data_IF_460303245606
#
_entry.id   IF_460303245606
#
_cell.length_a   1.000
_cell.length_b   1.000
_cell.length_c   1.000
_cell.angle_alpha   90.00
_cell.angle_beta   90.00
_cell.angle_gamma   90.00
#
_symmetry.space_group_name_H-M   'P 1'
#
loop_
_entity.id
_entity.type
_entity.pdbx_description
1 polymer ?
#
# COMPACT_ATOMS: atom_id res chain seq x y z
N UNK A 1 -13.29 -4.13 -13.87
CA UNK A 1 -11.62 -4.37 -13.48
C UNK A 1 -11.45 -5.61 -12.66
N UNK A 2 -10.29 -6.20 -12.23
CA UNK A 2 -10.12 -7.31 -11.36
C UNK A 2 -9.25 -5.65 -9.87
N UNK A 3 -9.45 -5.83 -8.62
CA UNK A 3 -8.40 -4.76 -8.02
C UNK A 3 -7.69 -6.28 -7.06
N UNK A 4 -6.77 -6.11 -7.16
CA UNK A 4 -5.93 -7.05 -5.95
C UNK A 4 -5.28 -6.10 -4.85
N UNK A 5 -5.27 -6.47 -3.91
CA UNK A 5 -4.34 -6.12 -2.62
C UNK A 5 -3.48 -7.26 -1.70
N UNK A 6 -2.47 -6.51 -2.19
CA UNK A 6 -1.00 -7.82 -1.84
C UNK A 6 -1.05 -7.57 0.17
N UNK A 7 -0.97 -8.75 0.49
CA UNK A 7 -1.01 -7.99 2.15
C UNK A 7 -0.03 -8.67 2.74
N UNK A 8 0.78 -7.68 3.56
CA UNK A 8 2.36 -7.92 3.99
C UNK A 8 2.01 -7.89 5.65
N UNK A 9 2.97 -8.79 6.26
CA UNK A 9 3.52 -8.65 7.40
C UNK A 9 4.66 -8.52 7.83
N UNK A 10 4.82 -7.28 8.72
CA UNK A 10 6.26 -6.55 9.32
C UNK A 10 5.68 -5.72 10.76
N UNK A 11 7.16 -5.66 11.72
CA UNK A 11 7.05 -5.42 12.99
C UNK A 11 5.45 -5.71 13.68
N UNK A 12 5.19 -6.92 13.77
CA UNK A 12 3.86 -7.57 14.43
C UNK A 12 2.58 -7.56 13.98
N UNK A 13 2.48 -6.19 12.58
CA UNK A 13 1.49 -5.91 12.43
C UNK A 13 1.54 -6.11 10.89
N UNK A 14 -0.02 -6.18 10.39
CA UNK A 14 -0.71 -6.77 8.80
C UNK A 14 -0.97 -5.16 7.88
N UNK A 15 -0.46 -5.12 6.94
CA UNK A 15 -0.80 -4.08 6.24
C UNK A 15 -1.31 -4.87 4.71
N UNK A 16 -2.41 -3.84 4.09
CA UNK A 16 -2.38 -4.29 2.53
C UNK A 16 -1.92 -3.05 2.02
N UNK A 17 -1.55 -3.82 0.64
CA UNK A 17 -1.11 -2.39 -0.06
C UNK A 17 -1.86 -2.72 -1.64
N UNK A 18 -2.56 -1.03 -1.96
CA UNK A 18 -3.08 -0.89 -2.94
C UNK A 18 -2.47 0.18 -3.48
N UNK A 19 -1.88 -0.80 -4.97
CA UNK A 19 -1.40 0.10 -6.05
C UNK A 19 -2.10 0.13 -6.82
N UNK A 20 -2.17 1.59 -7.22
CA UNK A 20 -2.79 2.31 -8.18
C UNK A 20 -2.32 1.79 -9.73
N UNK A 21 -0.98 1.76 -10.05
CA UNK A 21 -0.37 1.22 -11.26
C UNK A 21 -0.91 0.05 -11.55
N UNK A 22 -0.60 -1.03 -10.73
CA UNK A 22 -1.84 -2.34 -11.03
C UNK A 22 -3.38 -2.33 -10.64
N UNK A 23 -3.47 -1.94 -10.05
CA UNK A 23 -5.06 -1.72 -10.00
C UNK A 23 -5.82 -0.77 -10.97
N UNK A 24 -4.87 0.30 -11.46
CA UNK A 24 -5.53 1.67 -12.41
C UNK A 24 -6.76 2.04 -11.73
N UNK A 25 -7.02 2.34 -10.54
CA UNK A 25 -7.67 2.95 -9.67
C UNK A 25 -6.60 3.46 -8.65
N UNK A 26 -6.95 5.09 -8.33
CA UNK A 26 -6.35 5.67 -6.94
C UNK A 26 -7.26 5.61 -5.54
N UNK A 27 -6.63 5.67 -4.90
CA UNK A 27 -7.11 5.46 -3.39
C UNK A 27 -7.40 6.65 -2.07
N UNK A 28 -8.93 7.13 -2.86
CA UNK A 28 -8.88 8.64 -2.34
C UNK A 28 -9.66 8.00 -0.74
N UNK A 29 -9.88 9.03 0.16
CA UNK A 29 -10.57 8.80 1.38
C UNK A 29 -11.59 8.05 1.35
N UNK A 30 -12.62 8.55 0.83
CA UNK A 30 -13.37 7.56 0.86
C UNK A 30 -13.82 6.52 0.06
N UNK A 31 -12.87 5.75 -0.73
CA UNK A 31 -12.81 4.39 -0.86
C UNK A 31 -11.79 3.93 -0.07
N UNK A 32 -10.69 4.58 0.53
CA UNK A 32 -9.92 3.80 2.30
C UNK A 32 -10.93 3.37 3.13
N UNK A 33 -11.83 4.39 3.33
CA UNK A 33 -13.24 3.91 4.38
C UNK A 33 -14.14 3.12 3.90
N UNK A 34 -14.40 3.04 2.70
CA UNK A 34 -15.48 1.88 2.44
C UNK A 34 -14.55 0.51 2.43
N UNK A 35 -13.26 0.32 1.97
CA UNK A 35 -12.30 -0.79 2.56
C UNK A 35 -12.51 -1.27 3.53
N UNK A 36 -12.44 -0.04 4.75
CA UNK A 36 -12.36 -0.69 5.76
C UNK A 36 -13.71 -1.18 6.80
N UNK A 37 -14.82 -0.61 6.33
CA UNK A 37 -15.97 -0.44 6.07
C UNK A 37 -16.33 -2.15 5.94
N UNK A 38 -15.90 -2.57 4.89
CA UNK A 38 -16.28 -3.98 4.46
C UNK A 38 -16.07 -5.37 5.00
N UNK A 39 -15.36 -4.64 5.84
CA UNK A 39 -14.47 -5.68 6.47
C UNK A 39 -13.52 -6.57 5.90
N UNK A 40 -12.70 -6.23 4.79
CA UNK A 40 -12.00 -6.83 3.89
C UNK A 40 -10.49 -7.14 3.49
N UNK A 41 -10.22 -6.04 4.95
CA UNK A 41 -9.03 -5.61 5.58
C UNK A 41 -8.85 -6.10 6.95
N UNK A 42 -9.71 -7.37 7.28
CA UNK A 42 -9.48 -8.16 8.50
C UNK A 42 -8.11 -8.07 9.26
N UNK A 43 -7.65 -7.76 10.27
CA UNK A 43 -6.39 -7.81 10.90
C UNK A 43 -5.41 -6.85 10.46
N UNK A 44 -5.75 -6.15 9.17
CA UNK A 44 -4.66 -5.10 8.89
C UNK A 44 -4.65 -3.96 9.67
N UNK A 45 -3.37 -3.58 9.90
CA UNK A 45 -3.22 -1.98 10.70
C UNK A 45 -3.85 -0.57 10.01
N UNK A 46 -3.92 -0.90 8.41
CA UNK A 46 -3.64 0.01 7.55
C UNK A 46 -3.85 -0.70 6.40
N UNK A 47 -3.37 0.63 5.14
CA UNK A 47 -3.45 0.32 3.87
C UNK A 47 -2.51 1.28 3.26
N UNK A 48 -1.46 0.38 2.84
CA UNK A 48 0.05 1.42 2.16
C UNK A 48 -0.99 2.07 0.71
N UNK A 49 -0.69 2.96 0.24
CA UNK A 49 -1.11 3.31 -0.76
C UNK A 49 -0.02 3.90 -1.88
N UNK A 50 0.10 3.11 -3.17
CA UNK A 50 1.37 3.55 -3.58
C UNK A 50 1.84 2.08 -4.67
N UNK A 51 2.39 2.46 -5.75
CA UNK A 51 3.63 4.09 -5.62
C UNK A 51 2.39 4.43 -6.76
N UNK A 52 2.64 5.88 -6.05
CA UNK A 52 2.55 7.40 -7.05
C UNK A 52 3.46 7.74 -7.62
N UNK A 53 3.48 8.46 -8.55
CA UNK A 53 3.95 8.83 -9.40
C UNK A 53 4.25 10.19 -9.93
N UNK A 54 4.99 11.15 -9.54
CA UNK A 54 4.97 12.70 -9.22
C UNK A 54 5.86 13.17 -9.98
N UNK A 55 6.32 13.94 -11.02
CA UNK A 55 7.73 14.62 -11.39
C UNK A 55 9.06 13.70 -11.46
N UNK A 56 8.94 12.54 -11.36
CA UNK A 56 10.28 11.63 -11.54
C UNK A 56 10.10 11.04 -10.17
N UNK A 57 9.23 11.72 -9.29
CA UNK A 57 9.62 11.08 -7.96
C UNK A 57 8.50 10.16 -7.75
N UNK A 58 8.57 9.09 -6.66
CA UNK A 58 7.58 8.21 -6.31
C UNK A 58 7.41 8.65 -4.52
N UNK A 59 6.09 8.53 -4.93
CA UNK A 59 5.47 8.13 -3.50
C UNK A 59 4.40 7.27 -3.25
N UNK A 60 4.10 7.05 -1.60
CA UNK A 60 3.50 6.45 -1.00
C UNK A 60 2.52 7.21 0.33
N UNK A 61 1.50 6.97 0.45
CA UNK A 61 0.25 7.35 1.34
C UNK A 61 0.44 6.20 2.72
N UNK A 62 -0.13 6.40 3.37
CA UNK A 62 -0.67 5.55 5.22
C UNK A 62 -2.03 5.90 5.02
N UNK A 63 -3.34 4.93 4.66
CA UNK A 63 -4.40 4.76 5.24
C UNK A 63 -4.54 4.36 6.68
N UNK A 64 -5.27 4.79 8.28
CA UNK A 64 -4.76 4.08 9.33
C UNK A 64 -6.15 3.16 9.84
N UNK A 65 -6.28 2.37 10.58
CA UNK A 65 -7.49 1.37 10.71
C UNK A 65 -8.73 1.96 10.31
N UNK A 66 -8.97 3.30 10.69
CA UNK A 66 -10.13 3.83 10.45
C UNK A 66 -10.33 4.96 9.10
N UNK A 67 -9.48 4.28 8.33
CA UNK A 67 -9.06 4.72 6.60
C UNK A 67 -8.96 6.36 6.56
N UNK A 68 -8.23 6.78 8.28
CA UNK A 68 -7.56 8.37 7.46
C UNK A 68 -6.32 8.34 6.85
N UNK A 69 -6.24 8.99 6.38
CA UNK A 69 -4.32 9.67 6.14
C UNK A 69 -3.80 9.71 7.55
N UNK A 70 -2.59 8.75 7.25
CA UNK A 70 -1.77 9.25 8.59
C UNK A 70 -0.32 9.54 8.16
N UNK A 71 0.80 10.07 8.99
CA UNK A 71 2.01 10.50 8.49
C UNK A 71 3.00 9.04 8.70
N UNK A 72 3.72 9.08 7.82
CA UNK A 72 4.43 7.91 7.47
C UNK A 72 5.43 7.55 8.51
N UNK A 73 6.15 6.39 9.52
CA UNK A 73 6.49 6.08 9.94
C UNK A 73 7.49 5.04 9.44
N UNK A 74 8.78 4.77 9.83
CA UNK A 74 9.68 4.32 9.29
C UNK A 74 9.38 2.51 9.29
N UNK A 75 8.51 2.15 9.84
CA UNK A 75 7.73 0.51 9.71
C UNK A 75 6.55 0.72 7.73
N UNK A 76 6.36 1.45 7.85
CA UNK A 76 5.53 1.74 7.21
C UNK A 76 6.54 1.79 5.38
N UNK A 77 7.39 2.97 5.70
CA UNK A 77 8.12 2.62 4.96
C UNK A 77 8.83 1.38 4.32
N UNK A 78 9.79 0.38 5.60
CA UNK A 78 10.46 -0.33 5.22
C UNK A 78 9.09 -2.10 4.47
N UNK A 79 7.86 -1.93 5.17
CA UNK A 79 7.25 -2.73 4.68
C UNK A 79 6.81 -2.20 2.88
N UNK A 80 6.47 -0.77 2.80
CA UNK A 80 6.48 -0.79 1.58
C UNK A 80 7.67 -0.98 0.21
N UNK A 81 9.14 -0.61 0.96
CA UNK A 81 10.39 -1.20 0.28
C UNK A 81 9.77 -2.73 0.06
N UNK A 82 10.06 -3.43 1.01
CA UNK A 82 9.53 -5.01 0.82
C UNK A 82 8.63 -5.07 -0.49
N UNK A 83 7.69 -4.65 -0.77
CA UNK A 83 6.61 -4.85 -1.50
C UNK A 83 7.08 -4.59 -2.93
N UNK A 84 7.95 -3.31 -2.85
CA UNK A 84 8.33 -2.31 -4.40
C UNK A 84 9.68 -3.15 -4.92
N UNK A 85 9.82 -4.37 -3.95
CA UNK A 85 11.47 -5.28 -4.35
C UNK A 85 10.40 -6.33 -5.15
N UNK A 86 9.55 -6.82 -3.93
CA UNK A 86 8.83 -8.20 -4.58
C UNK A 86 7.93 -7.47 -5.63
N UNK A 87 7.39 -6.73 -5.72
CA UNK A 87 6.85 -6.36 -6.76
C UNK A 87 7.51 -6.16 -8.30
N UNK A 88 8.82 -6.29 -7.93
CA UNK A 88 9.92 -5.94 -9.37
C UNK A 88 10.21 -4.32 -9.57
N UNK A 89 9.07 -3.57 -9.16
CA UNK A 89 9.74 -2.11 -9.07
C UNK A 89 11.63 -1.72 -8.51
N UNK A 90 11.66 -0.94 -9.53
CA UNK A 90 12.97 -0.34 -8.36
C UNK A 90 12.94 0.29 -7.80
N UNK A 91 13.76 0.16 -6.25
CA UNK A 91 13.84 1.25 -5.59
C UNK A 91 14.94 2.27 -5.54
N UNK A 92 15.63 2.47 -6.26
CA UNK A 92 16.43 2.47 -6.63
C UNK A 92 16.37 3.78 -7.98
N UNK A 93 16.32 3.06 -8.89
CA UNK A 93 15.96 4.27 -10.10
C UNK A 93 14.89 5.06 -10.06
N UNK A 94 13.56 4.93 -9.59
CA UNK A 94 12.53 5.94 -8.63
C UNK A 94 13.38 6.74 -7.99
N UNK A 95 13.43 7.76 -7.76
CA UNK A 95 13.48 8.85 -6.74
C UNK A 95 12.31 8.85 -5.85
N UNK A 96 12.62 7.47 -4.96
CA UNK A 96 11.82 7.70 -3.32
C UNK A 96 12.22 9.24 -2.96
N UNK A 97 10.93 9.38 -2.12
CA UNK A 97 11.26 10.88 -1.19
C UNK A 97 12.75 10.56 -0.59
N UNK A 98 13.39 11.56 -0.67
CA UNK A 98 15.04 11.59 0.39
C UNK A 98 14.77 10.90 1.71
N UNK A 99 13.90 10.66 1.99
CA UNK A 99 13.51 10.04 3.68
C UNK A 99 13.35 8.89 3.61
N UNK A 100 13.64 7.71 2.63
CA UNK A 100 13.42 6.82 2.08
C UNK A 100 14.64 6.15 1.81
N UNK A 101 15.64 6.98 0.95
CA UNK A 101 16.97 6.57 0.12
C UNK A 101 17.89 5.73 1.05
N UNK A 102 18.15 6.75 2.48
CA UNK A 102 18.74 6.01 3.50
C UNK A 102 18.85 5.15 4.11
N UNK A 103 17.15 4.62 4.37
CA UNK A 103 16.69 3.51 4.59
C UNK A 103 17.13 1.81 4.06
N UNK A 104 16.83 2.44 2.38
CA UNK A 104 17.08 1.15 1.47
C UNK A 104 18.63 0.58 1.47
N UNK A 105 19.18 1.61 2.19
CA UNK A 105 21.09 1.34 2.34
C UNK A 105 21.06 -0.02 3.67
N UNK A 106 19.76 0.08 4.48
CA UNK A 106 20.07 -0.79 5.96
C UNK A 106 18.67 -1.68 5.53
N UNK A 107 19.82 -3.45 5.63
CA UNK A 107 18.67 -4.65 5.79
C UNK A 107 17.38 -4.47 5.65
N UNK A 108 16.57 -4.87 4.56
CA UNK A 108 15.03 -5.09 4.57
C UNK A 108 14.95 -6.17 5.76
N UNK A 109 14.58 -5.86 6.87
CA UNK A 109 14.28 -7.53 8.04
C UNK A 109 13.79 -8.67 7.25
N UNK A 110 14.51 -9.63 7.62
CA UNK A 110 13.83 -10.83 6.82
C UNK A 110 12.61 -11.20 7.39
N UNK A 111 12.35 -10.61 8.39
CA UNK A 111 10.61 -10.83 8.86
C UNK A 111 9.70 -10.37 7.95
N UNK A 112 10.00 -9.04 7.30
CA UNK A 112 8.84 -8.69 6.49
C UNK A 112 8.92 -9.03 4.95
N UNK A 113 7.01 -10.00 5.33
CA UNK A 113 6.96 -10.87 3.91
C UNK A 113 5.49 -11.04 3.23
N UNK A 114 5.33 -10.88 2.37
CA UNK A 114 3.84 -11.36 1.69
C UNK A 114 2.95 -12.20 2.40
N UNK A 115 1.90 -12.60 2.98
CA UNK A 115 1.35 -13.30 4.05
C UNK A 115 0.20 -13.79 2.68
N UNK A 116 -0.31 -12.93 1.82
CA UNK A 116 -1.38 -13.68 0.74
C UNK A 116 -1.58 -12.32 0.07
N UNK A 117 -3.26 -12.22 -0.52
CA UNK A 117 -3.57 -11.12 -1.33
C UNK A 117 -5.16 -11.12 -0.95
N UNK A 118 -6.01 -10.37 -1.25
CA UNK A 118 -7.15 -10.20 -1.23
C UNK A 118 -7.71 -9.84 -2.70
N UNK A 119 -8.55 -10.63 -3.36
CA UNK A 119 -9.09 -9.86 -4.42
C UNK A 119 -10.66 -9.53 -3.91
N UNK A 120 -10.96 -8.04 -4.79
CA UNK A 120 -11.99 -7.48 -4.72
C UNK A 120 -13.38 -8.46 -5.61
N UNK A 121 -14.28 -8.17 -4.71
CA UNK A 121 -15.11 -8.67 -5.37
C UNK A 121 -16.18 -7.95 -6.89
N UNK A 122 -16.96 -8.23 -7.69
CA UNK A 122 -17.05 -7.51 -8.64
C UNK A 122 -18.38 -5.92 -8.28
N UNK A 123 -19.05 -6.79 -7.42
CA UNK A 123 -20.13 -5.84 -7.10
C UNK A 123 -19.10 -5.09 -6.06
N UNK A 124 -18.61 -4.71 -5.29
CA UNK A 124 -17.87 -3.69 -4.66
C UNK A 124 -17.06 -3.17 -5.24
N UNK A 125 -16.28 -3.35 -6.42
CA UNK A 125 -15.67 -3.14 -7.33
C UNK A 125 -15.92 -1.86 -7.84
N UNK A 126 -17.50 -2.15 -8.36
CA UNK A 126 -18.11 -1.39 -9.07
C UNK A 126 -18.87 -0.04 -8.19
N UNK A 127 -18.57 -0.07 -7.13
CA UNK A 127 -19.22 0.63 -5.66
C UNK A 127 -18.29 1.93 -5.60
N UNK A 128 -16.76 1.28 -5.38
CA UNK A 128 -15.15 2.02 -5.51
C UNK A 128 -15.31 3.17 -7.07
N UNK A 129 -15.53 2.37 -8.19
CA UNK A 129 -15.52 2.98 -9.04
C UNK A 129 -16.70 3.90 -9.24
N UNK A 130 -17.75 4.34 -8.59
CA UNK A 130 -18.68 5.32 -8.47
C UNK A 130 -18.29 6.27 -7.36
N UNK A 131 -17.57 6.24 -6.61
CA UNK A 131 -16.67 6.94 -5.73
C UNK A 131 -15.92 7.93 -6.13
N UNK A 132 -15.96 9.00 -5.48
CA UNK A 132 -15.14 10.08 -5.91
C UNK A 132 -14.66 11.00 -4.95
#
# INVERSE_FOLDING_TARGET
MKIVMEKYRGYGNDFLIWDPVKNKMDLDLNRAKAIKKSNLGFGAAGILYGPIMEDNNMFFKVFNGDGCEEELDNRNKKIFLRYMKDAGYDPLESCMVSSLKEDIAYNIQDDIHNIGFIILNNEFVKELEIMK
#
